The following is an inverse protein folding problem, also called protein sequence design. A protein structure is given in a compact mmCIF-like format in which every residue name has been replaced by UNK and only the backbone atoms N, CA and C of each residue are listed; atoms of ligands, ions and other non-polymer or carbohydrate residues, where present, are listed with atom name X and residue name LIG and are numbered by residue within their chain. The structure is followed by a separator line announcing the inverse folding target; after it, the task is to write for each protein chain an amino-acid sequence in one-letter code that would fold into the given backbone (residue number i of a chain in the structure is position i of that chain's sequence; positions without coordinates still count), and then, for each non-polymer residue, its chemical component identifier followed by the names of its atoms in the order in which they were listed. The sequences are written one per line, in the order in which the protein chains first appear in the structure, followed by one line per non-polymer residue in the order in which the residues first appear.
data_IF_187796532907
#
_entry.id   IF_187796532907
#
_cell.length_a   1.000
_cell.length_b   1.000
_cell.length_c   1.000
_cell.angle_alpha   90.00
_cell.angle_beta   90.00
_cell.angle_gamma   90.00
#
_symmetry.space_group_name_H-M   'P 1'
#
loop_
_entity.id
_entity.type
_entity.pdbx_description
1 polymer ?
2 non-polymer ?
3 non-polymer ?
4 non-polymer ?
5 water ?
#
# COMPACT_ATOMS: atom_id res chain seq x y z
N UNK A 1 9.58 1.03 -5.81
CA UNK A 1 8.95 -0.23 -5.40
C UNK A 1 8.08 0.03 -4.16
N UNK A 2 6.88 -0.56 -4.12
CA UNK A 2 6.11 -0.58 -2.88
C UNK A 2 5.68 -1.99 -2.47
N UNK A 3 6.63 -2.93 -2.53
CA UNK A 3 6.42 -4.29 -2.05
C UNK A 3 5.95 -4.25 -0.61
N UNK A 4 4.98 -5.11 -0.29
CA UNK A 4 4.39 -5.12 1.04
C UNK A 4 5.39 -5.65 2.06
N UNK A 5 5.36 -5.06 3.26
CA UNK A 5 5.95 -5.73 4.44
C UNK A 5 4.78 -6.23 5.26
N UNK A 6 4.43 -7.48 5.03
CA UNK A 6 3.19 -8.01 5.50
C UNK A 6 3.34 -8.84 6.80
N UNK A 7 2.63 -8.44 7.82
CA UNK A 7 2.59 -9.24 9.02
C UNK A 7 1.37 -10.14 9.01
N UNK A 8 1.32 -11.04 9.98
CA UNK A 8 0.18 -11.87 10.15
C UNK A 8 -0.45 -11.43 11.45
N UNK A 9 -1.69 -11.87 11.65
CA UNK A 9 -2.38 -11.69 12.91
C UNK A 9 -1.43 -12.01 14.01
N UNK A 10 -0.92 -13.22 14.07
CA UNK A 10 0.00 -13.57 15.13
C UNK A 10 1.36 -12.91 15.17
N UNK A 11 1.97 -12.67 14.01
CA UNK A 11 3.29 -12.08 14.09
C UNK A 11 3.19 -10.62 14.57
N UNK A 12 2.17 -9.95 14.07
CA UNK A 12 1.86 -8.61 14.53
C UNK A 12 1.59 -8.57 16.07
N UNK A 13 0.73 -9.48 16.56
CA UNK A 13 0.51 -9.59 18.01
C UNK A 13 1.77 -9.84 18.85
N UNK A 14 2.52 -10.86 18.46
CA UNK A 14 3.73 -11.19 19.12
C UNK A 14 4.64 -9.96 19.19
N UNK A 15 4.83 -9.30 18.06
CA UNK A 15 5.70 -8.15 18.04
C UNK A 15 5.10 -6.97 18.82
N UNK A 16 3.79 -6.83 18.77
CA UNK A 16 3.15 -5.78 19.54
C UNK A 16 3.31 -6.02 21.02
N UNK A 17 3.06 -7.26 21.46
CA UNK A 17 3.19 -7.61 22.86
C UNK A 17 4.61 -7.40 23.35
N UNK A 18 5.59 -7.85 22.55
CA UNK A 18 7.03 -7.60 22.77
C UNK A 18 7.24 -6.12 22.96
N UNK A 19 6.54 -5.31 22.18
CA UNK A 19 6.71 -3.88 22.35
C UNK A 19 5.89 -3.36 23.53
N UNK A 20 5.21 -4.22 24.30
CA UNK A 20 4.63 -3.77 25.56
C UNK A 20 3.16 -3.36 25.49
N UNK A 21 2.57 -3.69 24.34
CA UNK A 21 1.18 -3.54 24.13
C UNK A 21 0.46 -4.65 24.87
N UNK A 22 -0.40 -4.27 25.84
CA UNK A 22 -1.14 -5.30 26.58
C UNK A 22 -1.82 -6.30 25.65
N UNK A 23 -1.88 -7.55 26.06
CA UNK A 23 -2.50 -8.64 25.27
C UNK A 23 -3.93 -8.36 24.89
N UNK A 24 -4.67 -7.80 25.84
CA UNK A 24 -6.08 -7.51 25.68
C UNK A 24 -6.40 -6.48 24.61
N UNK A 25 -5.37 -5.95 23.97
CA UNK A 25 -5.52 -5.00 22.89
C UNK A 25 -5.18 -5.70 21.58
N UNK A 26 -4.49 -6.84 21.68
CA UNK A 26 -3.82 -7.40 20.50
C UNK A 26 -4.77 -7.85 19.39
N UNK A 27 -5.84 -8.51 19.80
CA UNK A 27 -6.84 -8.98 18.84
C UNK A 27 -7.44 -7.76 18.10
N UNK A 28 -7.71 -6.70 18.84
CA UNK A 28 -8.25 -5.49 18.25
C UNK A 28 -7.26 -4.85 17.31
N UNK A 29 -6.01 -4.73 17.75
CA UNK A 29 -4.95 -4.15 16.92
C UNK A 29 -4.71 -4.94 15.68
N UNK A 30 -4.77 -6.26 15.77
CA UNK A 30 -4.55 -7.08 14.57
C UNK A 30 -5.73 -6.92 13.66
N UNK A 31 -6.90 -6.98 14.26
CA UNK A 31 -8.08 -6.70 13.48
C UNK A 31 -7.99 -5.37 12.73
N UNK A 32 -7.62 -4.33 13.44
CA UNK A 32 -7.47 -3.03 12.81
C UNK A 32 -6.36 -3.03 11.76
N UNK A 33 -5.20 -3.63 12.02
CA UNK A 33 -4.17 -3.75 10.97
C UNK A 33 -4.71 -4.46 9.72
N UNK A 34 -5.45 -5.53 9.93
CA UNK A 34 -5.97 -6.25 8.82
C UNK A 34 -6.81 -5.35 7.91
N UNK A 35 -7.72 -4.61 8.51
CA UNK A 35 -8.69 -3.88 7.74
C UNK A 35 -8.13 -2.55 7.28
N UNK A 36 -7.12 -2.05 7.99
CA UNK A 36 -6.54 -0.77 7.64
C UNK A 36 -5.53 -0.96 6.54
N UNK A 37 -4.81 -2.09 6.55
CA UNK A 37 -3.60 -2.17 5.74
C UNK A 37 -3.24 -3.57 5.26
N UNK A 38 -3.96 -4.56 5.75
CA UNK A 38 -3.64 -5.96 5.48
C UNK A 38 -2.29 -6.20 6.07
N UNK A 39 -2.10 -5.67 7.27
CA UNK A 39 -0.89 -5.97 8.02
C UNK A 39 0.38 -5.49 7.32
N UNK A 40 0.24 -4.44 6.52
CA UNK A 40 1.36 -4.03 5.73
C UNK A 40 1.84 -2.72 6.29
N UNK A 41 3.05 -2.74 6.84
CA UNK A 41 3.69 -1.51 7.37
C UNK A 41 3.97 -0.43 6.30
N UNK A 42 3.92 -0.83 5.03
CA UNK A 42 4.26 0.02 3.92
C UNK A 42 3.01 0.60 3.31
N UNK A 43 1.85 0.25 3.90
CA UNK A 43 0.58 0.65 3.33
C UNK A 43 0.48 2.18 3.39
N UNK A 44 0.00 2.78 2.32
CA UNK A 44 -0.24 4.22 2.33
C UNK A 44 -1.61 4.32 1.68
N UNK A 45 -2.55 5.00 2.35
CA UNK A 45 -3.90 5.11 1.87
C UNK A 45 -4.07 6.05 0.71
N UNK A 46 -5.22 5.96 0.05
CA UNK A 46 -5.54 6.93 -0.97
C UNK A 46 -5.83 8.20 -0.23
N UNK A 47 -5.80 9.29 -0.96
CA UNK A 47 -6.20 10.55 -0.41
C UNK A 47 -7.59 10.41 0.19
N UNK A 48 -7.69 10.82 1.45
CA UNK A 48 -8.98 11.01 2.10
C UNK A 48 -9.72 12.23 1.56
N UNK A 49 -11.01 12.31 1.86
CA UNK A 49 -11.84 13.35 1.26
C UNK A 49 -11.34 14.74 1.68
N UNK A 50 -10.73 14.82 2.86
CA UNK A 50 -10.30 16.09 3.42
C UNK A 50 -8.91 16.44 2.90
N UNK A 51 -8.35 15.57 2.08
CA UNK A 51 -7.06 15.84 1.46
C UNK A 51 -5.97 15.20 2.25
N UNK A 52 -6.30 14.52 3.35
CA UNK A 52 -5.27 13.86 4.13
C UNK A 52 -4.94 12.50 3.54
N UNK A 53 -3.88 11.91 4.11
CA UNK A 53 -3.44 10.58 3.74
C UNK A 53 -2.98 9.84 4.98
N UNK A 54 -3.26 8.54 4.99
CA UNK A 54 -2.96 7.66 6.11
C UNK A 54 -1.81 6.73 5.83
N UNK A 55 -1.02 6.51 6.88
CA UNK A 55 0.28 5.92 6.78
C UNK A 55 0.44 4.70 7.63
N UNK A 56 0.95 3.67 6.97
CA UNK A 56 1.46 2.48 7.62
C UNK A 56 0.38 1.51 7.99
N UNK A 57 0.75 0.60 8.86
CA UNK A 57 -0.06 -0.57 9.18
C UNK A 57 -1.35 -0.20 9.91
N UNK A 58 -1.37 0.97 10.56
CA UNK A 58 -2.50 1.43 11.35
C UNK A 58 -2.99 2.70 10.73
N UNK A 59 -2.47 3.01 9.54
CA UNK A 59 -3.04 4.08 8.73
C UNK A 59 -3.20 5.37 9.55
N UNK A 60 -2.06 5.82 10.05
CA UNK A 60 -1.97 7.00 10.88
C UNK A 60 -2.09 8.20 9.96
N UNK A 61 -2.86 9.19 10.39
CA UNK A 61 -3.21 10.29 9.51
C UNK A 61 -2.20 11.43 9.49
N UNK A 62 -1.80 11.83 8.28
CA UNK A 62 -0.79 12.88 8.05
C UNK A 62 -1.20 14.34 8.32
N UNK A 63 -2.45 14.55 8.72
CA UNK A 63 -2.95 15.89 9.08
C UNK A 63 -2.82 16.12 10.56
N UNK A 64 -2.90 15.02 11.30
CA UNK A 64 -3.20 15.10 12.74
C UNK A 64 -2.15 14.42 13.59
N UNK A 65 -1.70 13.25 13.10
CA UNK A 65 -0.87 12.31 13.87
C UNK A 65 0.53 12.23 13.41
N UNK A 66 0.75 12.39 12.12
CA UNK A 66 2.13 12.33 11.67
C UNK A 66 2.39 13.44 10.68
N UNK A 67 3.65 13.71 10.45
CA UNK A 67 4.00 14.79 9.59
C UNK A 67 4.26 14.25 8.19
N UNK A 68 3.61 14.84 7.16
CA UNK A 68 3.73 14.41 5.75
C UNK A 68 5.10 14.77 5.17
N UNK A 69 5.52 14.08 4.11
CA UNK A 69 6.82 14.37 3.50
C UNK A 69 6.75 15.65 2.69
N UNK A 70 5.73 16.45 2.94
CA UNK A 70 5.62 17.72 2.27
C UNK A 70 5.95 18.78 3.30
N UNK A 71 5.78 20.04 2.93
CA UNK A 71 5.79 21.10 3.91
C UNK A 71 4.40 21.35 4.44
N UNK A 72 3.45 20.46 4.16
CA UNK A 72 2.08 20.70 4.59
C UNK A 72 2.04 20.72 6.09
N UNK A 73 1.15 21.56 6.64
CA UNK A 73 0.91 21.52 8.06
C UNK A 73 0.34 20.18 8.49
N UNK A 74 0.79 19.71 9.66
CA UNK A 74 0.23 18.56 10.33
C UNK A 74 0.26 18.87 11.80
N UNK A 75 -0.80 18.50 12.51
CA UNK A 75 -0.75 18.60 13.96
C UNK A 75 0.25 17.60 14.54
N UNK A 76 0.58 16.60 13.72
CA UNK A 76 1.67 15.71 14.03
C UNK A 76 1.72 15.33 15.50
N UNK A 77 0.62 14.75 15.99
CA UNK A 77 0.47 14.50 17.41
C UNK A 77 1.49 13.46 17.94
N UNK A 78 1.91 12.54 17.05
CA UNK A 78 2.86 11.51 17.37
C UNK A 78 4.27 11.98 17.15
N UNK A 79 4.42 13.19 16.62
CA UNK A 79 5.72 13.80 16.43
C UNK A 79 6.60 12.81 15.66
N UNK A 80 6.08 12.37 14.53
CA UNK A 80 6.85 11.53 13.65
C UNK A 80 6.57 11.97 12.22
N UNK A 81 7.54 11.77 11.34
CA UNK A 81 7.23 11.82 9.95
C UNK A 81 6.42 10.55 9.54
N UNK A 82 5.28 10.76 8.90
CA UNK A 82 4.45 9.67 8.41
C UNK A 82 5.25 8.61 7.68
N UNK A 83 6.13 9.05 6.79
CA UNK A 83 6.86 8.16 5.93
C UNK A 83 7.74 7.26 6.78
N UNK A 84 8.00 7.64 8.02
CA UNK A 84 8.81 6.80 8.91
C UNK A 84 8.06 5.54 9.29
N UNK A 85 6.75 5.52 9.12
CA UNK A 85 5.97 4.31 9.35
C UNK A 85 6.32 3.28 8.30
N UNK A 86 6.77 3.77 7.14
CA UNK A 86 7.04 2.91 5.98
C UNK A 86 8.34 2.16 6.08
N UNK A 87 8.46 1.38 7.14
CA UNK A 87 9.66 0.64 7.43
C UNK A 87 9.26 -0.81 7.73
N UNK A 88 10.23 -1.69 8.02
CA UNK A 88 9.91 -3.11 8.29
C UNK A 88 9.41 -3.29 9.70
N UNK A 89 9.77 -2.35 10.54
CA UNK A 89 9.41 -2.37 11.93
C UNK A 89 8.04 -1.70 12.12
N UNK A 90 7.23 -2.28 12.99
CA UNK A 90 5.91 -1.80 13.32
C UNK A 90 5.98 -0.82 14.47
N UNK A 91 7.10 -0.83 15.19
CA UNK A 91 7.24 -0.01 16.39
C UNK A 91 6.80 1.47 16.23
N UNK A 92 7.29 2.17 15.18
CA UNK A 92 6.81 3.57 15.17
C UNK A 92 5.28 3.63 15.02
N UNK A 93 4.72 2.74 14.19
CA UNK A 93 3.29 2.67 13.99
C UNK A 93 2.56 2.31 15.32
N UNK A 94 3.12 1.34 16.03
CA UNK A 94 2.56 0.84 17.28
C UNK A 94 2.54 1.96 18.29
N UNK A 95 3.69 2.63 18.43
CA UNK A 95 3.85 3.70 19.39
C UNK A 95 2.80 4.78 19.11
N UNK A 96 2.69 5.16 17.84
CA UNK A 96 1.74 6.19 17.47
C UNK A 96 0.26 5.78 17.67
N UNK A 97 -0.10 4.57 17.21
CA UNK A 97 -1.40 4.00 17.47
C UNK A 97 -1.72 3.90 18.96
N UNK A 98 -0.70 3.64 19.79
CA UNK A 98 -0.90 3.64 21.22
C UNK A 98 -1.39 5.00 21.71
N UNK A 99 -0.79 6.05 21.17
CA UNK A 99 -1.09 7.40 21.60
C UNK A 99 -2.51 7.73 21.13
N UNK A 100 -2.78 7.40 19.88
CA UNK A 100 -4.13 7.53 19.32
C UNK A 100 -5.17 6.84 20.25
N UNK A 101 -4.95 5.56 20.49
CA UNK A 101 -5.81 4.77 21.35
C UNK A 101 -6.01 5.47 22.69
N UNK A 102 -4.94 5.94 23.30
CA UNK A 102 -5.12 6.52 24.60
C UNK A 102 -5.86 7.84 24.47
N UNK A 103 -5.66 8.57 23.38
CA UNK A 103 -6.29 9.88 23.30
C UNK A 103 -7.70 9.83 22.73
N UNK A 104 -7.94 9.02 21.71
CA UNK A 104 -9.23 9.03 21.06
C UNK A 104 -9.91 7.73 21.17
N UNK A 105 -9.17 6.70 21.56
CA UNK A 105 -9.72 5.36 21.67
C UNK A 105 -9.84 4.64 20.36
N UNK A 106 -10.52 3.50 20.41
CA UNK A 106 -10.57 2.56 19.29
C UNK A 106 -11.45 3.11 18.15
N UNK A 107 -12.40 3.97 18.48
CA UNK A 107 -13.27 4.50 17.45
C UNK A 107 -12.47 5.40 16.51
N UNK A 108 -11.30 5.86 16.94
CA UNK A 108 -10.39 6.58 16.02
C UNK A 108 -10.15 5.88 14.67
N UNK A 109 -10.20 4.55 14.60
CA UNK A 109 -10.06 3.85 13.31
C UNK A 109 -11.39 3.69 12.63
N UNK A 110 -11.46 4.15 11.40
CA UNK A 110 -12.70 4.01 10.61
C UNK A 110 -13.02 2.53 10.42
N UNK A 111 -12.00 1.67 10.61
CA UNK A 111 -12.19 0.20 10.55
C UNK A 111 -12.64 -0.42 11.86
N UNK A 112 -12.78 0.41 12.90
CA UNK A 112 -13.13 -0.08 14.23
C UNK A 112 -14.42 -0.85 14.19
N UNK A 113 -15.25 -0.50 13.22
CA UNK A 113 -16.52 -1.18 13.00
C UNK A 113 -16.35 -2.65 12.66
N UNK A 114 -15.25 -3.02 12.04
CA UNK A 114 -14.99 -4.42 11.70
C UNK A 114 -14.46 -5.19 12.86
N UNK A 115 -14.19 -4.47 13.93
CA UNK A 115 -13.31 -4.91 15.00
C UNK A 115 -13.86 -4.76 16.41
N UNK A 116 -15.03 -4.14 16.54
CA UNK A 116 -15.54 -3.72 17.83
C UNK A 116 -16.36 -4.80 18.56
N UNK A 117 -16.50 -5.94 17.88
CA UNK A 117 -17.37 -6.98 18.38
C UNK A 117 -16.58 -8.13 18.92
N UNK A 118 -17.16 -9.32 18.78
CA UNK A 118 -16.52 -10.56 19.23
C UNK A 118 -15.30 -10.93 18.40
N UNK A 119 -14.16 -10.89 19.05
CA UNK A 119 -12.91 -11.29 18.41
C UNK A 119 -12.39 -12.48 19.12
N UNK A 120 -11.68 -13.34 18.38
CA UNK A 120 -10.95 -14.44 18.95
C UNK A 120 -9.94 -13.94 19.97
N UNK A 121 -9.75 -14.74 20.99
CA UNK A 121 -8.63 -14.60 21.86
C UNK A 121 -7.33 -14.54 21.02
N UNK A 122 -6.40 -13.68 21.38
CA UNK A 122 -5.15 -13.67 20.66
C UNK A 122 -4.14 -14.72 21.18
N UNK A 123 -4.51 -15.44 22.22
CA UNK A 123 -3.53 -16.27 22.93
C UNK A 123 -3.14 -17.51 22.14
N UNK A 124 -3.88 -17.86 21.10
CA UNK A 124 -3.37 -18.87 20.16
C UNK A 124 -2.03 -18.42 19.53
N UNK A 125 -1.79 -17.11 19.53
CA UNK A 125 -0.57 -16.52 18.95
C UNK A 125 0.63 -16.62 19.87
N UNK A 126 0.36 -17.01 21.11
CA UNK A 126 1.32 -17.00 22.19
C UNK A 126 1.47 -18.35 22.80
N UNK B 1 -9.29 3.06 4.77
CA UNK B 1 -8.43 1.87 4.55
C UNK B 1 -7.25 2.13 3.56
N UNK B 2 -6.18 1.34 3.73
CA UNK B 2 -5.23 1.03 2.65
C UNK B 2 -5.24 -0.50 2.62
N UNK B 3 -6.42 -1.08 2.78
CA UNK B 3 -6.46 -2.51 2.72
C UNK B 3 -6.09 -2.94 1.28
N UNK B 4 -5.29 -3.98 1.18
CA UNK B 4 -4.79 -4.40 -0.10
C UNK B 4 -5.92 -4.98 -0.93
N UNK B 5 -5.84 -4.80 -2.24
CA UNK B 5 -6.54 -5.61 -3.19
C UNK B 5 -5.40 -6.38 -3.88
N UNK B 6 -5.26 -7.62 -3.49
CA UNK B 6 -4.05 -8.35 -3.82
C UNK B 6 -4.43 -9.39 -4.83
N UNK B 7 -3.66 -9.44 -5.91
CA UNK B 7 -3.84 -10.45 -6.93
C UNK B 7 -2.80 -11.46 -6.75
N UNK B 8 -2.93 -12.54 -7.49
CA UNK B 8 -1.81 -13.45 -7.60
C UNK B 8 -1.25 -13.35 -9.00
N UNK B 9 -0.07 -13.92 -9.22
CA UNK B 9 0.50 -14.04 -10.55
C UNK B 9 -0.61 -14.41 -11.50
N UNK B 10 -1.34 -15.49 -11.18
CA UNK B 10 -2.37 -15.97 -12.12
C UNK B 10 -3.65 -15.14 -12.25
N UNK B 11 -4.12 -14.59 -11.13
CA UNK B 11 -5.39 -13.90 -11.17
C UNK B 11 -5.13 -12.61 -11.92
N UNK B 12 -3.93 -12.09 -11.75
CA UNK B 12 -3.55 -10.88 -12.46
C UNK B 12 -3.34 -11.16 -13.95
N UNK B 13 -2.63 -12.25 -14.24
CA UNK B 13 -2.48 -12.69 -15.64
C UNK B 13 -3.86 -12.72 -16.36
N UNK B 14 -4.82 -13.41 -15.74
CA UNK B 14 -6.13 -13.62 -16.38
C UNK B 14 -6.88 -12.32 -16.56
N UNK B 15 -6.74 -11.41 -15.58
CA UNK B 15 -7.40 -10.12 -15.67
C UNK B 15 -6.80 -9.21 -16.75
N UNK B 16 -5.48 -9.17 -16.76
CA UNK B 16 -4.72 -8.53 -17.83
C UNK B 16 -5.03 -9.10 -19.23
N UNK B 17 -5.07 -10.42 -19.35
CA UNK B 17 -5.49 -11.03 -20.61
C UNK B 17 -6.86 -10.54 -21.00
N UNK B 18 -7.79 -10.59 -20.05
CA UNK B 18 -9.16 -10.14 -20.32
C UNK B 18 -9.13 -8.65 -20.74
N UNK B 19 -8.12 -7.91 -20.30
CA UNK B 19 -8.07 -6.50 -20.66
C UNK B 19 -7.30 -6.29 -21.93
N UNK B 20 -6.99 -7.39 -22.60
CA UNK B 20 -6.38 -7.33 -23.93
C UNK B 20 -4.88 -7.35 -23.98
N UNK B 21 -4.23 -7.52 -22.83
CA UNK B 21 -2.79 -7.62 -22.77
C UNK B 21 -2.28 -8.93 -23.42
N UNK B 22 -1.31 -8.81 -24.35
CA UNK B 22 -0.81 -10.01 -25.00
C UNK B 22 -0.26 -11.02 -24.00
N UNK B 23 -0.66 -12.27 -24.20
CA UNK B 23 -0.41 -13.33 -23.27
C UNK B 23 1.07 -13.45 -23.09
N UNK B 24 1.83 -13.24 -24.17
CA UNK B 24 3.27 -13.41 -24.08
C UNK B 24 3.94 -12.34 -23.24
N UNK B 25 3.16 -11.40 -22.72
CA UNK B 25 3.70 -10.31 -21.92
C UNK B 25 3.42 -10.53 -20.45
N UNK B 26 2.62 -11.55 -20.18
CA UNK B 26 2.01 -11.69 -18.87
C UNK B 26 2.99 -12.12 -17.82
N UNK B 27 3.90 -13.02 -18.16
CA UNK B 27 4.89 -13.44 -17.20
C UNK B 27 5.63 -12.20 -16.67
N UNK B 28 6.09 -11.34 -17.57
CA UNK B 28 6.82 -10.17 -17.22
C UNK B 28 6.00 -9.19 -16.37
N UNK B 29 4.81 -8.90 -16.82
CA UNK B 29 3.88 -8.05 -16.10
C UNK B 29 3.63 -8.47 -14.67
N UNK B 30 3.36 -9.76 -14.49
CA UNK B 30 3.04 -10.31 -13.17
C UNK B 30 4.30 -10.27 -12.30
N UNK B 31 5.44 -10.53 -12.91
CA UNK B 31 6.69 -10.35 -12.20
C UNK B 31 6.91 -8.91 -11.72
N UNK B 32 6.70 -7.97 -12.63
CA UNK B 32 6.75 -6.52 -12.34
C UNK B 32 5.80 -6.22 -11.17
N UNK B 33 4.53 -6.59 -11.32
CA UNK B 33 3.52 -6.34 -10.29
C UNK B 33 3.91 -6.91 -8.96
N UNK B 34 4.34 -8.15 -9.00
CA UNK B 34 4.88 -8.76 -7.80
C UNK B 34 5.89 -7.83 -7.12
N UNK B 35 6.86 -7.39 -7.91
CA UNK B 35 8.05 -6.80 -7.33
C UNK B 35 7.77 -5.37 -7.01
N UNK B 36 6.76 -4.80 -7.65
CA UNK B 36 6.48 -3.42 -7.45
C UNK B 36 5.54 -3.27 -6.27
N UNK B 37 4.60 -4.21 -6.12
CA UNK B 37 3.43 -3.90 -5.27
C UNK B 37 2.94 -5.08 -4.48
N UNK B 38 3.63 -6.21 -4.62
CA UNK B 38 3.09 -7.46 -4.12
C UNK B 38 1.69 -7.68 -4.67
N UNK B 39 1.47 -7.32 -5.94
CA UNK B 39 0.18 -7.54 -6.65
C UNK B 39 -0.98 -6.71 -6.05
N UNK B 40 -0.69 -5.53 -5.59
CA UNK B 40 -1.68 -4.80 -4.84
C UNK B 40 -2.03 -3.52 -5.56
N UNK B 41 -3.30 -3.38 -5.94
CA UNK B 41 -3.72 -2.24 -6.71
C UNK B 41 -3.74 -1.01 -5.84
N UNK B 42 -3.70 -1.21 -4.53
CA UNK B 42 -3.68 -0.08 -3.61
C UNK B 42 -2.31 0.29 -3.07
N UNK B 43 -1.26 -0.37 -3.57
CA UNK B 43 0.09 -0.07 -3.13
C UNK B 43 0.36 1.37 -3.46
N UNK B 44 1.08 2.05 -2.56
CA UNK B 44 1.52 3.44 -2.83
C UNK B 44 2.88 3.51 -2.22
N UNK B 45 3.84 3.98 -3.01
CA UNK B 45 5.23 3.94 -2.60
C UNK B 45 5.52 5.07 -1.66
N UNK B 46 6.68 4.99 -1.01
CA UNK B 46 7.17 6.12 -0.24
C UNK B 46 7.62 7.19 -1.21
N UNK B 47 7.75 8.41 -0.70
CA UNK B 47 8.11 9.51 -1.54
C UNK B 47 9.43 9.11 -2.23
N UNK B 48 9.49 9.26 -3.54
CA UNK B 48 10.75 9.06 -4.23
C UNK B 48 11.64 10.27 -4.05
N UNK B 49 12.95 10.10 -4.19
CA UNK B 49 13.89 11.18 -3.88
C UNK B 49 13.79 12.38 -4.83
N UNK B 50 13.17 12.21 -5.99
CA UNK B 50 12.89 13.37 -6.84
C UNK B 50 11.56 14.07 -6.46
N UNK B 51 11.01 13.68 -5.30
CA UNK B 51 9.79 14.24 -4.79
C UNK B 51 8.56 13.48 -5.23
N UNK B 52 8.74 12.53 -6.16
CA UNK B 52 7.63 11.84 -6.80
C UNK B 52 7.12 10.66 -5.96
N UNK B 53 6.06 10.02 -6.43
CA UNK B 53 5.48 8.92 -5.70
C UNK B 53 4.84 7.99 -6.68
N UNK B 54 4.91 6.70 -6.41
CA UNK B 54 4.39 5.68 -7.32
C UNK B 54 3.15 5.02 -6.76
N UNK B 55 2.24 4.65 -7.66
CA UNK B 55 0.92 4.23 -7.35
C UNK B 55 0.48 2.95 -8.00
N UNK B 56 -0.21 2.15 -7.22
CA UNK B 56 -0.93 1.04 -7.70
C UNK B 56 -0.05 -0.16 -7.92
N UNK B 57 -0.65 -1.14 -8.58
CA UNK B 57 -0.06 -2.46 -8.79
C UNK B 57 1.26 -2.38 -9.56
N UNK B 58 1.32 -1.46 -10.53
CA UNK B 58 2.52 -1.31 -11.36
C UNK B 58 3.35 -0.08 -10.93
N UNK B 59 2.90 0.66 -9.91
CA UNK B 59 3.74 1.71 -9.31
C UNK B 59 4.08 2.74 -10.38
N UNK B 60 3.03 3.34 -10.90
CA UNK B 60 3.11 4.31 -11.95
C UNK B 60 3.44 5.60 -11.28
N UNK B 61 4.33 6.33 -11.91
CA UNK B 61 4.93 7.45 -11.26
C UNK B 61 4.03 8.66 -11.40
N UNK B 62 3.85 9.40 -10.31
CA UNK B 62 3.01 10.61 -10.31
C UNK B 62 3.70 11.89 -10.82
N UNK B 63 4.89 11.71 -11.40
CA UNK B 63 5.59 12.81 -12.05
C UNK B 63 5.71 12.61 -13.57
N UNK B 64 5.89 11.37 -14.00
CA UNK B 64 6.01 11.04 -15.42
C UNK B 64 4.73 10.64 -16.05
N UNK B 65 3.81 10.11 -15.24
CA UNK B 65 2.77 9.30 -15.82
C UNK B 65 1.38 9.61 -15.41
N UNK B 66 1.18 9.99 -14.16
CA UNK B 66 -0.19 10.24 -13.70
C UNK B 66 -0.17 11.51 -12.89
N UNK B 67 -1.29 12.20 -12.79
CA UNK B 67 -1.25 13.43 -11.99
C UNK B 67 -1.52 13.19 -10.50
N UNK B 68 -0.69 13.80 -9.62
CA UNK B 68 -0.92 13.66 -8.18
C UNK B 68 -2.20 14.44 -7.81
N UNK B 69 -2.93 14.00 -6.78
CA UNK B 69 -4.18 14.69 -6.40
C UNK B 69 -4.00 16.15 -5.95
N UNK B 70 -2.79 16.57 -5.64
CA UNK B 70 -2.61 17.99 -5.44
C UNK B 70 -2.61 18.60 -6.85
N UNK B 71 -2.62 19.90 -6.97
CA UNK B 71 -2.43 20.44 -8.31
C UNK B 71 -1.06 20.12 -8.93
N UNK B 72 -0.20 19.42 -8.16
CA UNK B 72 1.25 19.38 -8.45
C UNK B 72 1.55 18.92 -9.85
N UNK B 73 2.54 19.56 -10.45
CA UNK B 73 2.96 19.23 -11.79
C UNK B 73 3.40 17.77 -11.95
N UNK B 74 2.82 17.13 -12.96
CA UNK B 74 3.25 15.85 -13.43
C UNK B 74 3.07 15.90 -14.94
N UNK B 75 3.93 15.20 -15.64
CA UNK B 75 3.73 15.03 -17.05
C UNK B 75 2.43 14.29 -17.32
N UNK B 76 2.00 13.41 -16.41
CA UNK B 76 0.69 12.83 -16.53
C UNK B 76 0.52 12.23 -17.95
N UNK B 77 1.55 11.55 -18.47
CA UNK B 77 1.46 10.96 -19.81
C UNK B 77 0.27 10.01 -19.92
N UNK B 78 -0.03 9.30 -18.84
CA UNK B 78 -1.23 8.47 -18.81
C UNK B 78 -2.55 9.24 -18.75
N UNK B 79 -2.48 10.56 -18.63
CA UNK B 79 -3.70 11.39 -18.59
C UNK B 79 -4.72 10.75 -17.66
N UNK B 80 -4.26 10.49 -16.44
CA UNK B 80 -5.08 9.91 -15.37
C UNK B 80 -4.60 10.42 -14.03
N UNK B 81 -5.56 10.71 -13.16
CA UNK B 81 -5.27 10.93 -11.74
C UNK B 81 -4.65 9.68 -11.10
N UNK B 82 -3.47 9.85 -10.50
CA UNK B 82 -2.75 8.76 -9.86
C UNK B 82 -3.65 7.98 -8.91
N UNK B 83 -4.43 8.72 -8.13
CA UNK B 83 -5.37 8.12 -7.18
C UNK B 83 -6.36 7.15 -7.87
N UNK B 84 -6.65 7.37 -9.14
CA UNK B 84 -7.62 6.51 -9.82
C UNK B 84 -7.10 5.08 -9.95
N UNK B 85 -5.81 4.90 -9.70
CA UNK B 85 -5.26 3.56 -9.79
C UNK B 85 -5.63 2.78 -8.55
N UNK B 86 -5.89 3.51 -7.46
CA UNK B 86 -6.06 2.91 -6.15
C UNK B 86 -7.46 2.41 -6.00
N UNK B 87 -7.84 1.54 -6.94
CA UNK B 87 -9.14 0.93 -7.00
C UNK B 87 -8.95 -0.57 -7.07
N UNK B 88 -10.04 -1.33 -6.99
CA UNK B 88 -10.00 -2.80 -7.00
C UNK B 88 -9.69 -3.30 -8.39
N UNK B 89 -9.97 -2.45 -9.36
CA UNK B 89 -9.79 -2.78 -10.76
C UNK B 89 -8.36 -2.52 -11.14
N UNK B 90 -7.76 -3.49 -11.79
CA UNK B 90 -6.41 -3.30 -12.33
C UNK B 90 -6.41 -2.36 -13.52
N UNK B 91 -7.56 -2.20 -14.16
CA UNK B 91 -7.64 -1.63 -15.48
C UNK B 91 -7.04 -0.25 -15.74
N UNK B 92 -7.27 0.76 -14.84
CA UNK B 92 -6.52 2.02 -15.10
C UNK B 92 -5.01 1.78 -15.01
N UNK B 93 -4.59 0.99 -14.04
CA UNK B 93 -3.21 0.60 -13.89
C UNK B 93 -2.68 -0.11 -15.15
N UNK B 94 -3.46 -1.04 -15.71
CA UNK B 94 -3.00 -1.80 -16.84
C UNK B 94 -2.90 -0.92 -18.09
N UNK B 95 -3.92 -0.10 -18.34
CA UNK B 95 -3.94 0.85 -19.44
C UNK B 95 -2.76 1.81 -19.48
N UNK B 96 -2.33 2.25 -18.29
CA UNK B 96 -1.20 3.16 -18.18
C UNK B 96 0.13 2.41 -18.28
N UNK B 97 0.23 1.29 -17.59
CA UNK B 97 1.37 0.44 -17.74
C UNK B 97 1.63 0.09 -19.22
N UNK B 98 0.58 -0.26 -19.94
CA UNK B 98 0.72 -0.59 -21.34
C UNK B 98 1.29 0.60 -22.11
N UNK B 99 0.86 1.80 -21.75
CA UNK B 99 1.32 2.98 -22.45
C UNK B 99 2.80 3.17 -22.12
N UNK B 100 3.11 2.99 -20.86
CA UNK B 100 4.51 3.03 -20.40
C UNK B 100 5.39 2.02 -21.19
N UNK B 101 4.96 0.78 -21.25
CA UNK B 101 5.74 -0.26 -21.93
C UNK B 101 5.98 0.19 -23.36
N UNK B 102 4.89 0.63 -23.97
CA UNK B 102 4.91 1.02 -25.34
C UNK B 102 5.82 2.21 -25.63
N UNK B 103 5.82 3.21 -24.76
CA UNK B 103 6.71 4.35 -24.99
C UNK B 103 8.14 4.10 -24.54
N UNK B 104 8.31 3.22 -23.56
CA UNK B 104 9.59 3.18 -22.86
C UNK B 104 10.22 1.81 -22.63
N UNK B 105 9.53 0.77 -23.09
CA UNK B 105 10.01 -0.60 -22.93
C UNK B 105 9.88 -1.07 -21.51
N UNK B 106 10.19 -2.33 -21.31
CA UNK B 106 10.21 -3.01 -20.01
C UNK B 106 11.16 -2.45 -18.95
N UNK B 107 12.31 -1.93 -19.40
CA UNK B 107 13.30 -1.35 -18.49
C UNK B 107 12.79 -0.09 -17.77
N UNK B 108 11.64 0.43 -18.16
CA UNK B 108 11.05 1.57 -17.49
C UNK B 108 10.77 1.18 -16.03
N UNK B 109 10.39 -0.07 -15.80
CA UNK B 109 10.23 -0.50 -14.41
C UNK B 109 11.53 -0.68 -13.63
N UNK B 110 11.61 -0.08 -12.46
CA UNK B 110 12.82 -0.23 -11.69
C UNK B 110 12.96 -1.68 -11.30
N UNK B 111 11.85 -2.43 -11.37
CA UNK B 111 11.82 -3.85 -11.00
C UNK B 111 12.18 -4.74 -12.16
N UNK B 112 12.47 -4.12 -13.30
CA UNK B 112 12.81 -4.90 -14.47
C UNK B 112 13.93 -5.89 -14.23
N UNK B 113 14.96 -5.43 -13.52
CA UNK B 113 16.07 -6.23 -13.12
C UNK B 113 15.72 -7.55 -12.42
N UNK B 114 14.55 -7.63 -11.78
CA UNK B 114 14.15 -8.84 -11.07
C UNK B 114 13.35 -9.69 -11.96
N UNK B 115 13.01 -9.13 -13.10
CA UNK B 115 11.98 -9.70 -13.95
C UNK B 115 12.48 -9.96 -15.32
N UNK B 116 13.72 -9.65 -15.60
CA UNK B 116 14.22 -9.74 -16.97
C UNK B 116 14.98 -11.03 -17.24
N UNK B 117 15.11 -11.90 -16.25
CA UNK B 117 15.64 -13.22 -16.52
C UNK B 117 14.60 -14.16 -17.13
N UNK B 118 14.81 -15.47 -16.93
CA UNK B 118 13.92 -16.47 -17.48
C UNK B 118 12.83 -16.68 -16.46
N UNK B 119 11.59 -16.57 -16.92
CA UNK B 119 10.48 -16.58 -16.05
C UNK B 119 9.74 -17.87 -16.29
N UNK B 120 8.92 -18.29 -15.30
CA UNK B 120 7.94 -19.36 -15.57
C UNK B 120 7.01 -18.93 -16.69
N UNK B 121 6.49 -19.92 -17.39
CA UNK B 121 5.47 -19.71 -18.39
C UNK B 121 4.23 -19.23 -17.67
N UNK B 122 3.45 -18.36 -18.32
CA UNK B 122 2.14 -17.94 -17.80
C UNK B 122 1.01 -18.94 -18.15
N UNK B 123 1.30 -19.87 -19.04
CA UNK B 123 0.34 -20.88 -19.47
C UNK B 123 -0.48 -21.59 -18.37
N UNK B 124 0.13 -21.85 -17.22
CA UNK B 124 -0.56 -22.52 -16.12
C UNK B 124 -1.64 -21.66 -15.48
N UNK B 125 -1.56 -20.34 -15.67
CA UNK B 125 -2.65 -19.46 -15.25
C UNK B 125 -3.95 -19.62 -16.01
N UNK B 126 -3.90 -20.33 -17.13
CA UNK B 126 -5.01 -20.47 -18.05
C UNK B 126 -5.35 -21.95 -18.25
X LIG C 1 -8.93 6.62 7.71
X LIG C 1 -8.01 5.56 8.39
X LIG C 1 -8.40 5.15 9.83
X LIG C 1 -8.07 4.40 7.59
X LIG D 1 -8.10 -17.81 15.43
X LIG D 1 -7.94 -16.91 14.56
X LIG D 1 -7.27 -18.72 15.66
X LIG D 1 -9.37 -17.85 16.24
X LIG E 1 -5.48 7.71 12.59
X LIG E 1 -5.35 7.81 11.36
X LIG E 1 -6.44 7.14 13.15
X LIG E 1 -4.42 8.34 13.41
X LIG F 1 -2.82 -8.56 1.33
X LIG F 1 -2.06 -9.21 2.37
X LIG F 1 -4.20 -9.05 0.80
X LIG F 1 -4.30 -10.45 0.51
X LIG F 1 -5.40 -8.62 1.65
X LIG F 1 -6.36 -7.88 0.92
X LIG G 1 20.33 -4.27 -17.69
X LIG G 1 18.89 -4.44 -17.21
X LIG G 1 18.78 -4.62 -15.69
X LIG G 1 18.12 -3.34 -17.64
X LIG H 1 7.26 3.87 -14.02
X LIG H 1 6.27 4.31 -13.37
X LIG H 1 8.05 4.53 -14.77
X LIG H 1 7.55 2.43 -13.88
#
# INVERSE_FOLDING_TARGET
EAEAKTFTRCSLAREMYKLGVPKNQLARWTCIAEHESSYNTKAVGSLNSNGSRDYGIFQINNYYWCSPPSGAFSYDECKIKCEDFLVDSIEPAVKCAQLVLKQQGWTAWSTWKYCDGTLPSIDDCF
EAEAKTFTRCSLAREMYKLGVPKNQLARWTCIAEHESSYNTKAVGSLNSNGSRDYGIFQINNYYWCSPPSGAFSYDECKIKCEDFLVDSIEPAVKCAQLVLKQQGWTAWSTWKYCDGTLPSIDDCF
IPA C1 C2 C3 O2
ACY C O OXT CH3
ACY C O OXT CH3
GOL C1 O1 C2 O2 C3 O3
IPA C1 C2 C3 O2
ACY C O OXT CH3
#
